data_IF_624645907917
#
_entry.id   IF_624645907917
#
_cell.length_a   1.000
_cell.length_b   1.000
_cell.length_c   1.000
_cell.angle_alpha   90.00
_cell.angle_beta   90.00
_cell.angle_gamma   90.00
#
_symmetry.space_group_name_H-M   'P 1'
#
loop_
_entity.id
_entity.type
_entity.pdbx_description
1 polymer ?
#
# COMPACT_ATOMS: atom_id res chain seq x y z
N UNK A 1 -19.99 -9.04 1.85
CA UNK A 1 -19.26 -8.73 3.40
C UNK A 1 -18.81 -6.88 3.38
N UNK A 2 -19.88 -6.18 4.41
CA UNK A 2 -20.02 -4.34 4.65
C UNK A 2 -18.88 -4.31 5.13
N UNK A 3 -17.75 -3.75 4.41
CA UNK A 3 -16.77 -2.82 5.41
C UNK A 3 -17.35 -1.59 6.42
N UNK A 4 -17.41 -1.37 7.29
CA UNK A 4 -17.66 0.08 8.11
C UNK A 4 -16.33 0.82 8.02
N UNK A 5 -17.27 2.04 8.19
CA UNK A 5 -16.36 3.58 8.38
C UNK A 5 -15.17 3.24 9.21
N UNK A 6 -15.06 2.50 10.26
CA UNK A 6 -13.87 2.77 10.79
C UNK A 6 -13.17 1.37 10.24
N UNK A 7 -13.52 0.30 9.88
CA UNK A 7 -12.63 -0.77 9.50
C UNK A 7 -11.64 -0.09 8.24
N UNK A 8 -12.57 1.23 7.24
CA UNK A 8 -11.81 1.74 5.93
C UNK A 8 -10.74 2.31 6.38
N UNK A 9 -10.96 3.41 7.79
CA UNK A 9 -10.07 4.18 8.26
C UNK A 9 -8.56 3.39 9.31
N UNK A 10 -9.12 2.59 9.45
CA UNK A 10 -8.43 1.62 9.72
C UNK A 10 -7.38 0.69 8.85
N UNK A 11 -7.99 0.18 8.08
CA UNK A 11 -7.22 -0.47 6.49
C UNK A 11 -6.23 0.58 5.69
N UNK A 12 -6.79 2.31 6.01
CA UNK A 12 -6.18 3.55 5.35
C UNK A 12 -4.29 3.77 6.25
N UNK A 13 -4.40 3.14 7.49
CA UNK A 13 -2.78 3.05 8.46
C UNK A 13 -2.26 2.27 8.55
N UNK A 14 -2.71 0.72 7.75
CA UNK A 14 -1.98 -0.42 7.69
C UNK A 14 -0.71 0.24 7.44
N UNK A 15 0.36 -0.53 7.80
CA UNK A 15 2.20 -0.17 7.31
C UNK A 15 1.62 -1.01 5.96
N UNK A 16 2.53 -0.62 4.72
CA UNK A 16 2.62 -1.07 3.55
C UNK A 16 3.42 -1.96 3.49
N UNK A 17 5.05 -1.85 3.74
CA UNK A 17 6.16 -2.07 4.02
C UNK A 17 6.24 -3.78 4.38
N UNK A 18 5.80 -4.33 5.27
CA UNK A 18 5.67 -5.69 5.73
C UNK A 18 4.75 -6.67 5.17
N UNK A 19 3.70 -5.67 4.37
CA UNK A 19 2.73 -6.54 3.43
C UNK A 19 3.77 -6.68 2.25
N UNK A 20 4.20 -5.68 2.07
CA UNK A 20 4.61 -5.54 0.21
C UNK A 20 6.26 -6.95 0.40
N UNK A 21 6.24 -6.82 1.61
CA UNK A 21 7.38 -8.33 1.64
C UNK A 21 7.11 -9.08 1.37
N UNK A 22 5.66 -9.12 2.27
CA UNK A 22 5.53 -10.87 2.31
C UNK A 22 4.72 -11.21 1.04
N UNK A 23 4.43 -10.11 -0.21
CA UNK A 23 4.06 -10.06 -1.58
C UNK A 23 5.24 -10.18 -2.57
N UNK A 24 6.29 -10.58 -2.15
CA UNK A 24 7.57 -10.77 -2.68
C UNK A 24 8.21 -9.50 -3.62
N UNK A 25 7.54 -8.29 -2.58
CA UNK A 25 7.97 -7.03 -3.59
C UNK A 25 9.85 -7.17 -3.05
N UNK A 26 10.90 -6.54 -3.62
CA UNK A 26 12.20 -6.27 -3.66
C UNK A 26 11.79 -4.67 -3.22
N UNK A 27 12.37 -4.68 -1.55
CA UNK A 27 11.90 -2.62 -1.27
C UNK A 27 13.81 -2.23 -1.03
N UNK A 28 14.10 -1.21 -2.02
CA UNK A 28 15.46 -0.89 -1.18
C UNK A 28 15.16 0.31 -0.02
N UNK A 29 16.11 0.43 0.39
CA UNK A 29 15.82 1.02 2.14
C UNK A 29 16.64 2.51 1.46
N UNK A 30 15.71 3.57 1.66
CA UNK A 30 16.62 5.20 1.95
C UNK A 30 16.69 5.58 2.96
N UNK A 31 16.61 6.82 2.83
CA UNK A 31 16.86 7.63 3.95
C UNK A 31 15.72 7.73 4.84
N UNK A 32 15.02 8.42 6.44
CA UNK A 32 13.94 8.43 6.81
C UNK A 32 13.08 7.62 6.68
N UNK A 33 13.30 6.26 6.73
CA UNK A 33 12.44 4.99 6.96
C UNK A 33 11.79 4.86 5.45
N UNK A 34 12.09 5.77 4.30
CA UNK A 34 11.60 5.60 3.26
C UNK A 34 11.90 3.94 2.32
N UNK A 35 11.37 3.77 1.21
CA UNK A 35 11.85 2.50 0.64
C UNK A 35 11.39 3.08 -0.71
N UNK A 36 12.19 2.32 -1.67
CA UNK A 36 11.63 2.40 -3.07
C UNK A 36 11.81 0.93 -3.37
N UNK A 37 10.49 0.42 -4.16
CA UNK A 37 9.97 -0.10 -4.62
C UNK A 37 10.50 -0.72 -6.22
N UNK A 38 11.56 -1.87 -6.28
CA UNK A 38 12.25 -2.05 -7.34
C UNK A 38 11.49 -2.82 -8.46
N UNK A 39 11.84 -2.51 -9.65
CA UNK A 39 11.58 -3.39 -10.36
C UNK A 39 9.87 -3.64 -11.08
N UNK A 40 9.08 -2.66 -10.69
CA UNK A 40 7.38 -2.73 -10.99
C UNK A 40 6.82 -1.95 -11.52
N UNK A 41 7.03 -0.58 -11.01
CA UNK A 41 5.85 0.34 -10.99
C UNK A 41 7.10 1.72 -11.02
N UNK A 42 8.27 1.96 -11.63
CA UNK A 42 8.83 3.14 -11.52
C UNK A 42 9.11 3.61 -10.07
N UNK A 43 9.56 5.19 -10.19
CA UNK A 43 10.24 5.40 -8.76
C UNK A 43 9.04 5.77 -7.91
N UNK A 44 8.89 4.79 -7.42
CA UNK A 44 7.45 4.56 -6.39
C UNK A 44 7.82 3.99 -5.07
N UNK A 45 8.19 4.80 -4.35
CA UNK A 45 8.75 5.27 -2.84
C UNK A 45 7.53 4.88 -1.82
N UNK A 46 7.87 4.30 -0.91
CA UNK A 46 7.01 3.90 0.19
C UNK A 46 7.44 4.36 1.70
N UNK A 47 6.65 4.69 2.59
CA UNK A 47 6.60 5.19 3.95
C UNK A 47 5.59 4.89 4.45
N UNK A 48 5.65 4.23 5.77
CA UNK A 48 4.87 3.20 6.57
C UNK A 48 3.57 2.98 6.13
N UNK A 49 2.49 3.59 6.09
CA UNK A 49 1.03 3.51 5.40
C UNK A 49 0.77 4.31 4.25
N UNK A 50 1.90 5.04 3.52
CA UNK A 50 1.88 5.99 2.43
C UNK A 50 2.62 5.36 1.42
N UNK A 51 2.08 6.43 0.29
CA UNK A 51 3.14 6.06 -1.18
C UNK A 51 2.93 7.10 -2.18
N UNK A 52 4.38 7.51 -2.67
CA UNK A 52 4.64 8.59 -3.39
C UNK A 52 5.08 8.22 -4.64
N UNK A 53 4.51 8.34 -6.09
CA UNK A 53 5.12 8.28 -7.42
C UNK A 53 6.30 9.77 -7.29
N UNK A 54 7.27 9.63 -7.79
CA UNK A 54 7.86 10.93 -7.73
C UNK A 54 7.93 11.46 -8.91
N UNK A 55 7.66 10.50 -10.36
CA UNK A 55 7.22 11.08 -11.76
C UNK A 55 6.25 11.95 -12.10
N UNK A 56 4.88 11.44 -11.22
CA UNK A 56 3.60 12.06 -11.53
C UNK A 56 3.32 12.83 -10.48
N UNK A 57 3.96 13.12 -9.42
CA UNK A 57 3.51 13.12 -7.75
C UNK A 57 2.27 12.97 -7.10
N UNK A 58 1.92 11.39 -7.63
CA UNK A 58 0.51 10.95 -7.23
C UNK A 58 1.17 10.23 -5.95
N UNK A 59 0.40 9.91 -4.91
CA UNK A 59 0.23 9.74 -3.30
C UNK A 59 -1.03 9.21 -3.20
N UNK A 60 -1.08 8.30 -1.71
CA UNK A 60 -2.12 7.62 -1.10
C UNK A 60 -1.65 7.09 -0.01
N UNK A 61 -2.97 6.19 0.61
CA UNK A 61 -2.84 5.56 1.68
C UNK A 61 -2.57 3.99 1.54
N UNK A 62 -2.81 2.81 1.99
CA UNK A 62 -2.51 1.43 2.28
C UNK A 62 -3.83 1.60 1.02
N UNK A 63 -4.80 1.95 1.35
CA UNK A 63 -5.73 1.08 0.10
C UNK A 63 -5.75 1.43 -1.53
N UNK A 64 -5.07 2.94 -1.02
CA UNK A 64 -5.05 3.29 -2.66
C UNK A 64 -3.83 2.84 -3.49
N UNK A 65 -2.77 2.10 -2.49
CA UNK A 65 -1.87 1.49 -2.85
C UNK A 65 -2.29 0.05 -4.02
N UNK A 66 -3.19 -0.18 -3.45
CA UNK A 66 -3.46 -1.68 -3.85
C UNK A 66 -4.72 -1.14 -4.72
N UNK A 67 -5.42 -0.52 -4.86
CA UNK A 67 -6.40 -0.09 -5.72
C UNK A 67 -5.74 0.76 -7.11
N UNK A 68 -4.93 1.72 -6.97
CA UNK A 68 -4.42 2.37 -8.23
C UNK A 68 -2.96 1.74 -8.72
N UNK A 69 -2.09 1.51 -8.16
CA UNK A 69 -0.94 0.79 -8.24
C UNK A 69 -1.09 -1.18 -8.76
N UNK A 70 -1.52 -1.41 -7.57
CA UNK A 70 -2.04 -3.03 -8.26
C UNK A 70 -2.89 -3.41 -9.25
N UNK A 71 -3.67 -2.18 -9.33
CA UNK A 71 -4.83 -2.29 -10.09
C UNK A 71 -6.68 -3.21 -9.34
N UNK A 72 -6.56 -3.56 -8.09
CA UNK A 72 -7.28 -4.14 -7.05
C UNK A 72 -8.66 -3.77 -6.98
N UNK A 73 -9.50 -4.33 -6.84
CA UNK A 73 -10.86 -3.20 -6.38
C UNK A 73 -10.58 -3.29 -5.22
N UNK A 74 -11.78 -2.21 -4.67
CA UNK A 74 -11.79 -2.04 -3.40
C UNK A 74 -11.80 -2.93 -2.80
N UNK A 75 -12.68 -4.44 -3.05
CA UNK A 75 -12.98 -5.03 -2.24
C UNK A 75 -11.37 -6.06 -1.39
N UNK A 76 -10.87 -6.16 -2.58
CA UNK A 76 -9.39 -7.00 -2.53
C UNK A 76 -8.59 -6.05 -1.98
N UNK A 77 -8.57 -5.28 -1.73
CA UNK A 77 -7.95 -4.07 -1.38
C UNK A 77 -7.88 -4.38 0.34
N UNK A 78 -9.31 -4.51 0.69
CA UNK A 78 -9.73 -4.59 1.95
C UNK A 78 -9.20 -5.96 2.37
N UNK A 79 -9.32 -6.82 1.51
CA UNK A 79 -9.20 -8.33 1.94
C UNK A 79 -7.38 -8.51 2.13
N UNK A 80 -7.12 -8.00 1.75
CA UNK A 80 -5.70 -7.71 1.78
C UNK A 80 -4.91 -7.12 3.41
N UNK A 81 -6.04 -6.02 3.25
CA UNK A 81 -5.31 -5.31 4.74
C UNK A 81 -5.87 -5.98 6.08
N UNK A 82 -7.14 -6.45 6.02
CA UNK A 82 -7.80 -6.78 6.70
C UNK A 82 -8.22 -8.48 6.51
N UNK A 83 -7.53 -9.14 6.27
CA UNK A 83 -7.65 -10.46 6.27
C UNK A 83 -8.49 -11.74 7.64
N UNK A 84 -8.23 -10.68 8.78
CA UNK A 84 -9.47 -11.52 10.08
C UNK A 84 -10.62 -10.87 9.86
N UNK A 85 -11.39 -10.56 8.97
CA UNK A 85 -12.42 -9.81 9.07
C UNK A 85 -12.95 -10.61 7.51
N UNK A 86 -12.61 -11.59 6.41
CA UNK A 86 -13.05 -12.11 5.50
C UNK A 86 -13.69 -13.50 5.77
#
# INVERSE_FOLDING_TARGET
MIWTKSDIRYARKIMLVPILIKKGYSLRKLENDNFLIENKFGKLIVKNNYWFRADSKESGNAIDFFIYIEKLTFSDAMKILMPKNC
#
